data_IF_052665047630
#
_entry.id   IF_052665047630
#
_cell.length_a   1.000
_cell.length_b   1.000
_cell.length_c   1.000
_cell.angle_alpha   90.00
_cell.angle_beta   90.00
_cell.angle_gamma   90.00
#
_symmetry.space_group_name_H-M   'P 1'
#
loop_
_entity.id
_entity.type
_entity.pdbx_description
1 polymer ?
#
# COMPACT_ATOMS: atom_id res chain seq x y z
N UNK A 1 12.02 10.48 -16.56
CA UNK A 1 11.25 11.10 -16.80
C UNK A 1 11.26 12.87 -16.33
N UNK A 2 10.42 13.86 -17.25
CA UNK A 2 10.38 15.15 -16.28
C UNK A 2 8.99 15.23 -15.95
N UNK A 3 9.14 16.11 -14.70
CA UNK A 3 7.79 16.25 -13.78
C UNK A 3 7.32 17.30 -15.01
N UNK A 4 5.74 17.52 -14.92
CA UNK A 4 4.83 18.12 -15.52
C UNK A 4 4.68 19.75 -15.47
N UNK A 5 5.21 19.67 -13.72
CA UNK A 5 5.12 21.58 -13.03
C UNK A 5 6.59 22.03 -13.03
N UNK A 6 7.10 23.11 -12.91
CA UNK A 6 8.20 23.36 -12.55
C UNK A 6 8.32 22.73 -10.57
N UNK A 7 7.04 22.96 -9.82
CA UNK A 7 7.54 23.00 -8.67
C UNK A 7 7.05 21.53 -8.32
N UNK A 8 6.93 20.11 -9.15
CA UNK A 8 7.13 19.35 -8.86
C UNK A 8 8.24 18.38 -9.24
N UNK A 9 8.87 17.72 -8.48
CA UNK A 9 10.12 17.02 -8.46
C UNK A 9 9.94 15.67 -8.70
N UNK A 10 11.38 15.00 -9.59
CA UNK A 10 11.10 13.44 -10.00
C UNK A 10 11.81 13.18 -8.52
N UNK A 11 11.89 11.73 -8.18
CA UNK A 11 12.76 11.24 -7.39
C UNK A 11 12.72 11.94 -5.96
N UNK A 12 11.61 12.66 -5.41
CA UNK A 12 11.31 12.97 -4.00
C UNK A 12 12.09 12.85 -3.05
N UNK A 13 12.44 11.57 -2.90
CA UNK A 13 13.08 10.54 -1.46
C UNK A 13 15.25 10.81 -2.11
N UNK A 14 15.19 11.38 -3.25
CA UNK A 14 16.51 11.04 -3.10
C UNK A 14 17.12 9.71 -3.80
N UNK A 15 18.35 9.24 -3.31
CA UNK A 15 18.56 7.87 -3.22
C UNK A 15 17.77 6.88 -2.68
N UNK A 16 17.71 7.70 -0.71
CA UNK A 16 16.72 6.85 -0.29
C UNK A 16 15.39 5.82 -0.98
N UNK A 17 14.89 6.59 -1.75
CA UNK A 17 13.60 6.04 -2.95
C UNK A 17 13.97 5.08 -3.47
N UNK A 18 15.09 4.65 -3.56
CA UNK A 18 15.33 3.32 -4.13
C UNK A 18 15.26 1.46 -3.48
N UNK A 19 15.42 2.23 -2.02
CA UNK A 19 15.21 1.12 -0.94
C UNK A 19 13.51 0.42 -1.40
N UNK A 20 13.36 -0.37 -1.20
CA UNK A 20 12.18 -1.10 -0.83
C UNK A 20 11.72 -0.53 0.49
N UNK A 21 12.87 -0.89 1.53
CA UNK A 21 12.96 -0.72 3.17
C UNK A 21 13.75 0.08 3.63
N UNK A 22 13.08 1.50 4.27
CA UNK A 22 14.00 2.49 4.45
C UNK A 22 13.91 2.92 6.38
N UNK A 23 14.60 2.37 7.07
CA UNK A 23 14.26 2.37 8.45
C UNK A 23 15.33 3.61 9.44
N UNK A 24 14.44 3.89 10.09
CA UNK A 24 15.87 4.73 10.83
C UNK A 24 16.51 4.27 12.28
N UNK A 25 15.65 3.32 12.86
CA UNK A 25 16.15 2.73 13.97
C UNK A 25 16.32 1.39 13.56
N UNK A 26 15.27 0.41 14.26
CA UNK A 26 15.90 -1.05 14.23
C UNK A 26 14.56 -1.88 13.63
N UNK A 27 14.92 -2.84 13.14
CA UNK A 27 13.83 -3.49 12.17
C UNK A 27 14.52 -4.76 12.34
N UNK A 28 12.80 -5.68 12.45
CA UNK A 28 12.24 -6.96 12.71
C UNK A 28 12.02 -7.64 11.50
N UNK A 29 13.13 -8.15 10.73
CA UNK A 29 11.75 -8.78 9.19
C UNK A 29 12.57 -10.61 9.40
N UNK A 30 11.48 -11.25 8.64
CA UNK A 30 11.59 -12.07 7.89
C UNK A 30 10.81 -12.65 6.80
N UNK A 31 10.72 -13.67 6.10
CA UNK A 31 10.37 -13.86 4.59
C UNK A 31 11.42 -13.10 3.46
N UNK A 32 11.28 -12.03 2.72
CA UNK A 32 11.87 -11.41 2.19
C UNK A 32 11.25 -10.27 1.75
N UNK A 33 12.21 -9.62 0.93
CA UNK A 33 12.08 -8.22 0.23
C UNK A 33 12.77 -8.30 -0.68
N UNK A 34 11.59 -7.71 -2.08
CA UNK A 34 12.44 -7.76 -3.47
C UNK A 34 13.20 -6.84 -3.77
N UNK A 35 13.23 -6.03 -3.22
CA UNK A 35 14.09 -4.79 -3.27
C UNK A 35 15.35 -4.75 -2.22
N UNK A 36 15.76 -3.45 -2.00
CA UNK A 36 17.11 -3.17 -1.21
C UNK A 36 16.75 -2.74 -0.11
N UNK A 37 17.04 -3.70 0.90
CA UNK A 37 17.36 -3.25 2.09
C UNK A 37 18.32 -2.23 3.23
N UNK A 38 17.28 -1.10 3.30
CA UNK A 38 18.57 -0.32 4.82
C UNK A 38 17.76 0.14 6.05
N UNK A 39 18.57 -0.44 7.23
CA UNK A 39 18.06 -0.12 8.74
C UNK A 39 19.15 -0.02 9.42
N UNK A 40 18.84 1.88 9.92
CA UNK A 40 19.64 2.82 10.53
C UNK A 40 20.56 1.93 12.05
N UNK A 41 19.43 1.26 12.74
CA UNK A 41 19.21 1.00 14.17
C UNK A 41 19.84 -0.92 13.80
N UNK A 42 19.39 -1.38 14.64
CA UNK A 42 19.63 -3.12 14.46
C UNK A 42 18.73 -4.01 14.23
N UNK A 43 19.35 -4.46 13.31
CA UNK A 43 18.44 -5.47 12.12
C UNK A 43 18.52 -6.75 12.54
N UNK A 44 17.41 -7.58 12.90
CA UNK A 44 16.60 -8.93 13.21
C UNK A 44 16.42 -9.30 12.24
N UNK A 45 17.24 -10.41 11.09
CA UNK A 45 16.86 -10.72 9.94
C UNK A 45 16.68 -12.26 9.90
N UNK A 46 15.02 -12.59 10.28
CA UNK A 46 15.35 -13.94 10.61
C UNK A 46 15.42 -14.15 12.04
N UNK A 47 14.58 -15.92 12.57
CA UNK A 47 14.33 -16.10 13.66
C UNK A 47 15.27 -17.31 14.08
N UNK A 48 16.26 -17.87 14.66
CA UNK A 48 16.49 -19.12 14.74
C UNK A 48 15.79 -20.11 15.49
N UNK A 49 14.55 -19.38 16.39
CA UNK A 49 13.38 -20.21 17.07
C UNK A 49 12.46 -20.60 16.54
N UNK A 50 12.33 -19.77 15.12
CA UNK A 50 11.34 -20.44 13.90
C UNK A 50 11.87 -20.97 12.93
N UNK A 51 11.44 -21.39 11.64
CA UNK A 51 11.76 -21.59 10.34
C UNK A 51 11.65 -20.70 9.76
N UNK A 52 12.58 -19.58 10.28
CA UNK A 52 12.46 -18.36 9.12
C UNK A 52 13.88 -18.18 8.68
N UNK A 53 13.67 -17.48 7.83
CA UNK A 53 15.00 -16.48 7.28
C UNK A 53 14.65 -14.99 6.57
N UNK A 54 15.47 -14.40 5.55
CA UNK A 54 15.18 -13.32 5.23
C UNK A 54 15.70 -13.16 3.75
N UNK A 55 15.60 -13.16 2.20
CA UNK A 55 16.18 -12.56 1.25
C UNK A 55 15.89 -11.15 1.00
N UNK A 56 17.00 -11.17 0.20
CA UNK A 56 16.95 -9.33 -0.41
C UNK A 56 17.51 -9.40 -1.53
N UNK A 57 16.38 -8.60 -2.51
CA UNK A 57 16.90 -8.40 -4.03
C UNK A 57 16.85 -9.08 -5.02
N UNK A 58 15.63 -9.85 -4.89
CA UNK A 58 14.93 -11.07 -5.79
C UNK A 58 14.74 -10.25 -7.13
N UNK A 59 14.27 -9.26 -6.92
CA UNK A 59 13.64 -8.59 -8.01
C UNK A 59 14.83 -6.86 -8.40
N UNK A 60 16.35 -6.82 -7.71
CA UNK A 60 17.06 -6.36 -8.11
C UNK A 60 17.58 -6.75 -9.36
N UNK A 61 17.84 -5.62 -10.67
CA UNK A 61 18.91 -5.65 -11.77
C UNK A 61 20.41 -6.08 -10.88
N UNK A 62 21.43 -6.64 -11.45
CA UNK A 62 22.24 -6.74 -11.74
C UNK A 62 23.33 -5.17 -12.00
N UNK A 63 22.31 -4.42 -12.58
CA UNK A 63 23.10 -2.75 -12.57
C UNK A 63 22.29 -1.85 -11.03
N UNK A 64 21.23 -2.29 -10.62
CA UNK A 64 20.97 -1.66 -9.76
C UNK A 64 21.97 -1.41 -8.32
N UNK A 65 22.20 -2.26 -7.96
CA UNK A 65 23.19 -1.83 -6.77
C UNK A 65 24.45 -0.52 -6.60
N UNK A 66 24.77 -0.35 -7.94
CA UNK A 66 25.63 0.64 -8.41
C UNK A 66 24.88 2.04 -7.95
N UNK A 67 23.28 2.34 -7.92
CA UNK A 67 23.10 3.52 -7.73
C UNK A 67 22.65 3.82 -5.92
N UNK A 68 22.60 2.67 -5.33
CA UNK A 68 22.58 2.14 -3.90
C UNK A 68 23.39 3.03 -3.47
N UNK A 69 23.34 3.98 -2.53
CA UNK A 69 24.59 4.31 -1.06
C UNK A 69 25.43 3.06 -1.05
N UNK A 70 26.63 3.17 -1.36
CA UNK A 70 27.55 2.53 -1.14
C UNK A 70 27.56 1.09 -2.10
N UNK A 71 26.76 0.88 -2.92
CA UNK A 71 26.92 -0.27 -3.51
C UNK A 71 25.57 -1.54 -3.11
N UNK A 72 25.29 -1.45 -2.33
CA UNK A 72 24.85 -1.76 -0.95
C UNK A 72 23.31 -2.80 -1.25
N UNK A 73 23.01 -3.83 -1.20
CA UNK A 73 21.65 -4.01 -1.14
C UNK A 73 21.01 -4.59 0.10
N UNK A 74 21.76 -4.63 0.81
CA UNK A 74 21.78 -4.60 2.23
C UNK A 74 22.46 -3.34 2.88
N UNK A 75 21.97 -2.30 4.03
CA UNK A 75 23.03 -1.48 4.72
C UNK A 75 22.03 -1.79 5.92
N UNK A 76 23.18 -1.91 7.25
CA UNK A 76 22.46 -1.81 9.05
C UNK A 76 23.38 -1.63 9.55
N UNK A 77 22.99 0.17 10.01
CA UNK A 77 24.33 0.69 10.51
C UNK A 77 24.35 0.19 12.13
N UNK A 78 23.28 -0.39 12.73
CA UNK A 78 24.07 -1.35 13.69
C UNK A 78 24.62 -2.74 13.63
N UNK A 79 23.92 -3.35 14.74
CA UNK A 79 24.14 -4.91 14.35
C UNK A 79 23.13 -5.84 13.27
N UNK A 80 23.80 -6.44 12.39
CA UNK A 80 22.82 -7.47 11.56
C UNK A 80 23.09 -8.61 12.38
N UNK A 81 21.59 -9.31 13.26
CA UNK A 81 21.75 -10.17 13.83
C UNK A 81 20.54 -11.27 12.35
N UNK A 82 21.63 -11.86 11.80
CA UNK A 82 21.22 -12.82 10.74
C UNK A 82 20.75 -14.42 10.88
N UNK A 83 19.73 -14.86 10.54
CA UNK A 83 19.30 -16.17 10.71
C UNK A 83 19.15 -16.79 9.28
N UNK A 84 19.62 -17.07 8.33
CA UNK A 84 19.26 -17.48 6.50
C UNK A 84 18.73 -16.85 6.15
N UNK A 85 19.76 -15.58 6.09
CA UNK A 85 20.04 -14.38 5.00
C UNK A 85 20.65 -14.59 3.30
N UNK A 86 19.59 -14.43 2.72
CA UNK A 86 20.54 -14.63 1.64
C UNK A 86 20.20 -13.01 0.58
N UNK A 87 21.20 -13.02 -0.03
CA UNK A 87 21.47 -11.66 -1.33
C UNK A 87 21.18 -12.21 -2.39
N UNK A 88 20.27 -12.31 -3.17
CA UNK A 88 20.06 -12.61 -4.14
C UNK A 88 21.04 -11.50 -5.49
N UNK A 89 20.82 -10.04 -5.32
CA UNK A 89 21.72 -9.81 -6.00
C UNK A 89 22.52 -8.61 -4.90
N UNK A 90 23.75 -8.08 -4.87
CA UNK A 90 24.33 -7.13 -4.76
C UNK A 90 25.26 -7.27 -3.24
N UNK A 91 25.48 -6.81 -2.57
CA UNK A 91 26.45 -7.04 -1.49
C UNK A 91 25.65 -6.35 0.36
N UNK A 92 26.69 -6.74 0.99
CA UNK A 92 25.42 -5.92 2.11
C UNK A 92 26.97 -5.26 3.01
N UNK A 93 26.77 -4.15 4.06
CA UNK A 93 27.36 -3.84 5.00
C UNK A 93 26.53 -3.95 6.11
N UNK A 94 27.12 -4.01 7.45
CA UNK A 94 26.76 -3.83 8.59
C UNK A 94 27.68 -3.60 9.98
N UNK A 95 27.22 -2.48 10.78
CA UNK A 95 28.26 -1.96 11.88
C UNK A 95 28.27 -3.34 12.50
N UNK A 96 27.97 -4.40 12.71
CA UNK A 96 28.81 -5.86 12.98
C UNK A 96 27.61 -6.97 12.55
N UNK A 97 27.97 -8.03 11.84
CA UNK A 97 27.59 -8.87 11.68
C UNK A 97 27.20 -10.28 13.05
N UNK A 98 26.04 -10.62 13.53
CA UNK A 98 26.44 -11.78 14.28
C UNK A 98 25.27 -12.43 13.47
N UNK A 99 26.04 -13.78 12.78
CA UNK A 99 25.23 -15.18 13.04
C UNK A 99 24.80 -15.81 13.89
N UNK A 100 23.14 -15.87 13.99
CA UNK A 100 22.83 -16.63 14.44
C UNK A 100 21.83 -17.97 14.11
N UNK A 101 22.36 -18.30 12.56
CA UNK A 101 21.97 -19.58 12.17
C UNK A 101 22.56 -20.62 12.68
N UNK A 102 21.87 -22.07 12.42
CA UNK A 102 22.38 -23.15 13.22
C UNK A 102 23.58 -23.45 12.63
N UNK A 103 24.29 -24.11 12.82
CA UNK A 103 25.50 -24.65 12.36
C UNK A 103 25.46 -25.97 11.67
N UNK A 104 25.08 -26.02 10.17
CA UNK A 104 25.38 -27.46 9.65
C UNK A 104 23.57 -27.42 9.17
N UNK A 105 22.98 -26.45 9.09
CA UNK A 105 21.32 -26.41 8.60
C UNK A 105 21.17 -24.88 8.65
N UNK A 106 20.76 -25.08 7.44
CA UNK A 106 20.79 -23.81 6.68
C UNK A 106 22.06 -23.12 5.91
N UNK A 107 21.97 -22.18 5.40
CA UNK A 107 22.88 -21.05 5.20
C UNK A 107 22.99 -19.84 6.42
N UNK A 108 23.91 -19.40 6.77
CA UNK A 108 24.28 -18.32 7.50
C UNK A 108 23.88 -17.07 6.73
N UNK A 109 24.82 -15.85 7.07
CA UNK A 109 24.53 -15.13 6.01
C UNK A 109 25.62 -15.60 4.72
N UNK A 110 24.70 -15.53 3.33
CA UNK A 110 25.27 -16.12 1.99
C UNK A 110 26.35 -15.70 1.76
N UNK A 111 27.59 -16.39 2.43
CA UNK A 111 29.08 -16.48 2.00
C UNK A 111 29.20 -15.32 2.95
N UNK A 112 30.28 -14.39 2.06
CA UNK A 112 31.29 -13.35 2.43
C UNK A 112 30.31 -12.07 1.69
N UNK A 113 29.04 -12.20 1.63
CA UNK A 113 28.57 -11.14 1.17
C UNK A 113 28.06 -9.86 1.82
N UNK A 114 27.90 -10.03 2.87
CA UNK A 114 28.04 -8.77 3.96
C UNK A 114 28.89 -9.19 4.63
N UNK A 115 29.52 -7.88 5.12
CA UNK A 115 30.92 -7.61 5.89
C UNK A 115 30.31 -6.59 6.77
N UNK A 116 31.42 -6.44 8.07
CA UNK A 116 31.20 -5.60 8.83
C UNK A 116 32.13 -4.38 8.12
N UNK A 117 31.54 -3.24 8.50
CA UNK A 117 31.71 -1.96 8.42
C UNK A 117 31.02 -0.53 8.28
N UNK A 118 31.58 0.55 7.97
CA UNK A 118 30.84 1.98 7.93
C UNK A 118 29.71 1.78 7.25
N UNK A 119 28.51 2.40 7.51
CA UNK A 119 27.21 2.92 6.84
C UNK A 119 27.02 3.95 5.90
N UNK A 120 27.25 3.60 4.51
CA UNK A 120 27.74 4.47 3.62
C UNK A 120 26.04 5.43 3.24
N UNK A 121 25.05 5.22 4.29
CA UNK A 121 24.04 6.33 4.88
C UNK A 121 24.13 6.59 6.07
N UNK A 122 23.87 7.92 6.32
CA UNK A 122 23.70 9.43 7.40
C UNK A 122 21.89 9.29 7.72
N UNK A 123 21.23 8.32 7.86
CA UNK A 123 19.99 8.25 8.48
C UNK A 123 19.42 9.20 9.46
N UNK A 124 20.47 9.89 10.06
CA UNK A 124 20.15 10.98 10.62
C UNK A 124 19.46 12.46 9.86
N UNK A 125 20.13 12.27 8.89
CA UNK A 125 20.42 13.24 8.26
C UNK A 125 19.03 13.25 7.21
N UNK A 126 19.09 12.00 6.57
CA UNK A 126 18.04 11.42 5.76
C UNK A 126 16.40 11.60 6.29
N UNK A 127 16.03 11.19 7.59
CA UNK A 127 14.84 11.38 8.07
C UNK A 127 15.04 12.81 9.04
N UNK A 128 15.60 13.26 8.97
CA UNK A 128 15.41 14.69 8.87
C UNK A 128 14.83 15.27 7.39
N UNK A 129 14.73 15.49 6.44
CA UNK A 129 14.53 15.40 5.42
C UNK A 129 13.65 15.01 5.00
N UNK A 130 12.98 13.74 5.43
CA UNK A 130 11.87 12.83 5.09
C UNK A 130 10.99 13.65 6.33
N UNK A 131 11.25 13.83 7.28
CA UNK A 131 10.00 14.53 8.33
C UNK A 131 9.46 15.98 7.52
N UNK A 132 10.80 16.54 7.16
CA UNK A 132 9.88 17.86 6.74
C UNK A 132 9.50 18.18 5.43
N UNK A 133 9.80 16.84 4.32
CA UNK A 133 9.01 16.58 3.37
C UNK A 133 7.83 16.16 3.75
N UNK A 134 7.25 15.14 4.44
CA UNK A 134 6.74 14.42 4.82
C UNK A 134 5.13 15.81 5.25
N UNK A 135 5.89 16.88 6.43
CA UNK A 135 5.13 17.36 6.92
C UNK A 135 4.71 18.94 5.82
N UNK A 136 5.57 19.09 5.15
CA UNK A 136 5.34 20.08 3.93
C UNK A 136 4.55 19.38 3.15
N UNK A 137 4.14 18.40 2.12
CA UNK A 137 3.03 17.60 1.66
C UNK A 137 1.85 17.87 2.64
N UNK A 138 1.81 17.31 3.72
CA UNK A 138 0.57 17.72 4.32
C UNK A 138 -0.20 18.76 4.90
N UNK A 139 1.01 19.91 4.45
CA UNK A 139 0.12 21.11 4.11
C UNK A 139 -0.39 21.78 2.75
N UNK A 140 0.14 20.49 1.58
CA UNK A 140 -0.55 21.35 0.32
C UNK A 140 -1.66 20.64 0.42
N UNK A 141 -2.45 21.66 -0.22
CA UNK A 141 -4.36 21.48 -0.37
C UNK A 141 -4.81 20.42 -0.98
N UNK A 142 -5.40 19.87 -0.75
CA UNK A 142 -6.29 18.63 -1.24
C UNK A 142 -6.71 18.77 -2.23
N UNK A 143 -7.03 18.83 -3.66
CA UNK A 143 -8.31 19.27 -4.62
C UNK A 143 -8.73 17.12 -4.96
N UNK A 144 -8.73 16.03 -4.39
CA UNK A 144 -9.40 14.95 -4.88
C UNK A 144 -10.72 15.28 -3.63
N UNK A 145 -11.69 14.29 -4.00
CA UNK A 145 -13.09 14.09 -3.33
C UNK A 145 -12.72 12.80 -2.35
N UNK A 146 -13.27 12.90 -1.15
CA UNK A 146 -12.98 11.86 0.12
C UNK A 146 -14.40 11.71 0.13
N UNK A 147 -14.99 10.29 0.05
CA UNK A 147 -16.54 9.97 0.13
C UNK A 147 -16.63 8.54 0.63
N UNK A 148 -17.28 8.38 1.55
CA UNK A 148 -18.16 7.38 1.80
C UNK A 148 -18.85 6.24 0.56
N UNK A 149 -18.82 4.97 0.67
CA UNK A 149 -18.76 4.17 -0.33
C UNK A 149 -20.46 3.82 -0.01
N UNK A 150 -21.19 3.72 -0.86
CA UNK A 150 -22.61 4.01 -1.21
C UNK A 150 -22.83 2.40 0.07
N UNK A 151 -22.11 1.46 0.25
CA UNK A 151 -22.30 0.53 1.70
C UNK A 151 -22.06 0.99 2.66
N UNK A 152 -21.46 2.00 3.17
CA UNK A 152 -21.24 2.76 4.54
C UNK A 152 -20.28 2.13 5.22
N UNK A 153 -18.95 1.04 4.16
CA UNK A 153 -17.98 0.15 4.84
C UNK A 153 -16.93 0.69 4.58
N UNK A 154 -16.84 1.67 3.46
CA UNK A 154 -15.75 2.32 2.55
C UNK A 154 -15.08 3.31 2.29
N UNK A 155 -14.51 3.88 1.93
CA UNK A 155 -14.23 5.20 1.45
C UNK A 155 -13.62 5.14 0.73
N UNK A 156 -13.95 6.18 -0.62
CA UNK A 156 -13.60 6.19 -2.09
C UNK A 156 -12.50 7.92 -2.04
N UNK A 157 -11.98 7.50 -2.66
CA UNK A 157 -10.43 8.52 -3.33
C UNK A 157 -10.69 9.09 -4.42
N UNK A 158 -11.43 10.13 -5.24
CA UNK A 158 -11.45 10.36 -6.19
C UNK A 158 -10.72 11.67 -7.04
N UNK A 159 -9.53 11.50 -7.64
CA UNK A 159 -9.63 12.66 -8.39
C UNK A 159 -9.13 12.48 -9.88
N UNK A 160 -9.27 14.20 -10.23
CA UNK A 160 -9.10 14.12 -11.74
C UNK A 160 -8.06 14.92 -12.31
N UNK A 161 -7.09 15.56 -11.61
CA UNK A 161 -5.83 15.76 -11.99
C UNK A 161 -5.03 14.76 -12.60
N UNK A 162 -4.51 15.02 -13.96
CA UNK A 162 -3.96 14.70 -14.72
C UNK A 162 -2.33 14.25 -14.30
N UNK A 163 -1.93 14.93 -13.11
CA UNK A 163 -0.44 15.35 -12.83
C UNK A 163 -0.59 15.15 -10.97
N UNK A 164 -1.11 15.72 -10.49
CA UNK A 164 -1.02 15.30 -8.98
C UNK A 164 -2.35 15.56 -8.27
N UNK A 165 -3.14 14.20 -7.97
CA UNK A 165 -3.96 14.15 -7.09
C UNK A 165 -3.45 14.44 -5.66
N UNK A 166 -4.50 14.97 -4.53
CA UNK A 166 -4.16 15.17 -3.03
C UNK A 166 -5.21 14.83 -2.86
N UNK A 167 -5.08 13.84 -1.54
CA UNK A 167 -6.31 13.47 -0.46
C UNK A 167 -5.58 13.89 0.70
N UNK A 168 -6.51 14.68 2.13
CA UNK A 168 -6.37 14.70 3.23
C UNK A 168 -7.33 13.54 4.08
N UNK A 169 -7.01 12.45 4.44
CA UNK A 169 -7.96 11.64 5.51
C UNK A 169 -7.31 12.21 7.10
N UNK A 170 -8.64 11.17 7.89
CA UNK A 170 -8.66 11.59 9.08
C UNK A 170 -7.81 9.55 9.06
N UNK A 171 -6.61 9.63 10.27
CA UNK A 171 -6.82 7.98 10.52
C UNK A 171 -7.50 7.34 11.22
N UNK A 172 -8.54 7.83 12.33
CA UNK A 172 -9.40 7.14 12.69
C UNK A 172 -11.26 6.73 11.50
N UNK A 173 -11.05 7.59 10.43
CA UNK A 173 -12.19 7.16 9.73
C UNK A 173 -11.56 6.31 8.12
N UNK A 174 -10.15 6.04 8.14
CA UNK A 174 -9.34 4.87 7.77
C UNK A 174 -9.38 4.10 8.58
N UNK A 175 -9.11 4.00 9.53
CA UNK A 175 -9.48 2.17 10.29
C UNK A 175 -10.87 2.32 10.25
N UNK A 176 -11.51 3.17 10.37
CA UNK A 176 -13.20 2.43 9.70
C UNK A 176 -13.63 1.66 8.72
N UNK A 177 -12.48 2.43 7.96
CA UNK A 177 -12.97 1.91 6.77
C UNK A 177 -12.46 0.00 6.33
N UNK A 178 -13.15 -0.71 5.63
CA UNK A 178 -13.37 -2.07 5.39
C UNK A 178 -12.91 -1.98 3.87
N UNK A 179 -12.97 -0.95 3.15
CA UNK A 179 -12.42 -1.09 2.01
C UNK A 179 -12.04 0.70 1.74
N UNK A 180 -10.82 0.69 0.93
CA UNK A 180 -10.43 2.08 0.28
C UNK A 180 -10.11 1.43 -1.24
N UNK A 181 -11.15 2.89 -1.78
CA UNK A 181 -11.71 2.42 -3.13
C UNK A 181 -10.56 3.70 -3.78
N UNK A 182 -9.21 3.63 -4.37
CA UNK A 182 -8.75 4.88 -5.48
C UNK A 182 -9.08 4.98 -7.03
N UNK A 183 -9.77 6.17 -7.56
CA UNK A 183 -9.60 6.10 -8.91
C UNK A 183 -8.99 7.80 -9.32
N UNK A 184 -7.74 7.76 -9.78
CA UNK A 184 -7.06 8.83 -10.43
C UNK A 184 -7.12 8.58 -11.82
N UNK A 185 -6.55 9.24 -12.79
CA UNK A 185 -5.59 8.83 -13.84
C UNK A 185 -5.21 8.12 -13.79
N UNK A 186 -4.36 6.99 -14.88
CA UNK A 186 -3.57 6.36 -14.69
C UNK A 186 -2.17 7.34 -15.16
N UNK A 187 -0.72 7.46 -14.75
CA UNK A 187 0.08 8.24 -14.83
C UNK A 187 0.60 9.60 -13.83
N UNK A 188 -1.02 9.95 -13.29
CA UNK A 188 -1.14 11.06 -12.53
C UNK A 188 -0.33 10.39 -11.05
N UNK A 189 0.32 11.22 -10.28
CA UNK A 189 0.89 11.25 -9.03
C UNK A 189 -0.43 10.95 -7.99
N UNK A 190 -0.15 10.25 -6.95
CA UNK A 190 -0.92 10.83 -5.68
C UNK A 190 -0.59 10.80 -4.15
N UNK A 191 -0.72 11.19 -4.07
CA UNK A 191 -0.40 11.97 -2.64
C UNK A 191 -1.62 11.51 -1.31
N UNK A 192 -1.61 10.57 -0.64
CA UNK A 192 -2.55 10.67 0.00
C UNK A 192 -2.28 10.74 2.40
N UNK A 193 -2.61 11.95 2.14
CA UNK A 193 -2.05 12.13 3.66
C UNK A 193 -3.02 11.71 4.56
N UNK A 194 -2.73 11.21 5.42
CA UNK A 194 -3.43 10.15 6.48
C UNK A 194 -3.32 11.29 7.70
N UNK A 195 -3.92 11.89 8.29
CA UNK A 195 -3.72 12.66 9.65
C UNK A 195 -4.43 12.32 10.54
N UNK A 196 -3.44 11.70 12.20
CA UNK A 196 -3.35 11.68 13.08
C UNK A 196 -2.22 10.69 13.69
N UNK A 197 -2.42 10.36 14.93
CA UNK A 197 -1.07 10.17 16.28
C UNK A 197 -1.28 8.40 15.58
N UNK A 198 -2.14 7.42 15.52
CA UNK A 198 -2.23 6.73 15.15
C UNK A 198 -2.58 5.92 13.69
N UNK A 199 -2.14 4.55 13.00
CA UNK A 199 -3.51 3.37 11.66
C UNK A 199 -3.36 2.24 12.63
N UNK A 200 -4.43 1.90 13.11
CA UNK A 200 -4.32 0.96 13.19
C UNK A 200 -5.43 -0.07 12.61
N UNK A 201 -5.21 -0.69 11.71
CA UNK A 201 -5.49 -1.98 10.73
C UNK A 201 -6.43 -3.07 11.74
N UNK A 202 -6.02 -3.20 12.99
CA UNK A 202 -6.05 -4.40 13.08
C UNK A 202 -7.77 -4.36 14.42
N UNK A 203 -7.89 -3.21 14.79
CA UNK A 203 -8.97 -2.75 15.20
C UNK A 203 -10.35 -2.80 14.61
N UNK A 204 -10.27 -2.43 13.48
CA UNK A 204 -11.85 -2.71 12.32
C UNK A 204 -10.39 -2.85 10.75
N UNK A 205 -10.95 -4.26 10.89
CA UNK A 205 -9.81 -4.68 9.38
C UNK A 205 -10.50 -4.05 8.34
N UNK A 206 -9.78 -3.05 7.52
CA UNK A 206 -9.64 -2.84 6.14
C UNK A 206 -9.31 -4.08 5.66
N UNK A 207 -10.06 -4.58 4.65
CA UNK A 207 -10.12 -6.30 4.00
C UNK A 207 -9.15 -5.41 2.76
N UNK A 208 -9.63 -4.79 2.19
CA UNK A 208 -8.66 -4.54 0.68
C UNK A 208 -8.15 -2.58 0.57
N UNK A 209 -7.60 -2.55 -0.92
CA UNK A 209 -7.42 -1.30 -1.31
C UNK A 209 -7.81 -1.78 -2.85
N UNK A 210 -8.71 -1.16 -3.59
CA UNK A 210 -9.07 -0.88 -4.83
C UNK A 210 -8.70 -0.06 -5.66
N UNK A 211 -7.68 -0.07 -6.58
CA UNK A 211 -7.81 0.84 -7.88
C UNK A 211 -8.31 0.42 -9.26
N UNK A 212 -8.89 1.66 -9.61
CA UNK A 212 -10.04 1.25 -10.37
C UNK A 212 -8.71 1.44 -11.85
N UNK A 213 -9.23 0.04 -12.90
CA UNK A 213 -8.66 0.36 -14.08
C UNK A 213 -9.28 0.44 -14.89
N UNK A 214 -8.36 1.43 -15.71
CA UNK A 214 -9.36 1.87 -16.87
C UNK A 214 -9.51 0.64 -17.95
N UNK A 215 -8.80 -0.26 -18.17
CA UNK A 215 -8.89 -1.51 -18.99
C UNK A 215 -10.10 -2.07 -19.11
N UNK A 216 -10.23 -2.67 -17.34
CA UNK A 216 -11.58 -3.56 -17.32
C UNK A 216 -12.80 -2.29 -16.97
N UNK A 217 -12.42 -1.19 -16.57
CA UNK A 217 -13.25 -0.13 -16.33
C UNK A 217 -14.40 -0.26 -15.02
N UNK A 218 -13.58 -0.83 -13.80
CA UNK A 218 -13.97 -1.43 -12.54
C UNK A 218 -12.79 -1.25 -11.49
N UNK A 219 -12.95 -1.14 -10.28
CA UNK A 219 -12.31 -1.60 -9.35
C UNK A 219 -11.70 -2.83 -9.03
N UNK A 220 -10.49 -2.92 -9.14
CA UNK A 220 -9.66 -4.39 -8.50
C UNK A 220 -8.70 -4.59 -8.01
N UNK A 221 -8.72 -5.01 -6.95
CA UNK A 221 -8.37 -5.19 -5.24
C UNK A 221 -6.61 -5.84 -5.61
N UNK A 222 -6.25 -4.56 -4.99
CA UNK A 222 -4.57 -5.06 -5.23
C UNK A 222 -4.14 -6.04 -4.96
N UNK A 223 -3.47 -6.64 -5.13
CA UNK A 223 -2.75 -7.90 -5.27
C UNK A 223 -1.27 -8.20 -6.43
N UNK A 224 -0.14 -8.91 -6.08
CA UNK A 224 0.89 -9.01 -6.63
C UNK A 224 0.53 -8.85 -7.84
N UNK A 225 -0.01 -9.28 -8.26
CA UNK A 225 -0.17 -9.72 -10.02
C UNK A 225 -1.30 -8.81 -10.67
N UNK A 226 -2.41 -8.17 -9.75
CA UNK A 226 -3.76 -7.49 -10.20
C UNK A 226 -3.33 -6.54 -10.88
N UNK A 227 -4.49 -6.02 -11.96
CA UNK A 227 -4.60 -5.04 -12.59
C UNK A 227 -3.54 -5.33 -13.92
N UNK A 228 -3.80 -4.24 -14.67
CA UNK A 228 -3.35 -3.77 -15.90
C UNK A 228 -1.95 -3.04 -15.74
N UNK A 229 -1.54 -2.45 -17.09
CA UNK A 229 -0.37 -1.45 -17.37
C UNK A 229 -0.63 -0.30 -16.43
N UNK A 230 -1.90 0.30 -16.23
CA UNK A 230 -2.17 1.60 -16.20
C UNK A 230 -2.73 1.27 -14.61
N UNK A 231 -3.24 0.15 -14.21
CA UNK A 231 -3.36 -0.15 -12.85
C UNK A 231 -1.95 0.28 -12.13
N UNK A 232 -1.14 -0.69 -12.67
CA UNK A 232 0.45 -0.80 -12.19
C UNK A 232 1.13 0.73 -12.05
N UNK A 233 0.77 1.51 -12.75
CA UNK A 233 1.16 3.05 -13.11
C UNK A 233 0.10 3.95 -11.69
N UNK A 234 -0.93 3.60 -11.87
CA UNK A 234 -1.36 4.22 -10.57
C UNK A 234 -0.64 3.16 -9.30
N UNK A 235 -0.41 2.19 -8.97
CA UNK A 235 0.26 1.77 -7.70
C UNK A 235 1.71 2.45 -7.74
N UNK A 236 2.77 2.81 -8.44
CA UNK A 236 3.61 2.58 -8.37
C UNK A 236 3.99 4.27 -8.00
N UNK A 237 3.20 5.11 -8.31
CA UNK A 237 3.05 6.30 -8.33
C UNK A 237 1.77 6.82 -7.12
N UNK A 238 1.62 5.98 -6.24
CA UNK A 238 1.07 6.61 -4.94
C UNK A 238 1.68 6.28 -3.78
N UNK A 239 1.49 7.74 -2.69
CA UNK A 239 2.29 7.88 -1.80
C UNK A 239 1.00 7.88 -0.77
N UNK A 240 1.32 7.11 0.39
CA UNK A 240 0.65 7.56 1.33
C UNK A 240 1.34 7.82 2.46
N UNK A 241 1.52 9.06 2.99
CA UNK A 241 2.37 10.19 3.89
C UNK A 241 1.44 10.04 5.23
N UNK A 242 1.86 9.82 5.87
CA UNK A 242 1.82 9.59 8.08
C UNK A 242 2.27 10.31 8.25
N UNK A 243 2.30 11.67 8.52
CA UNK A 243 3.78 13.01 8.56
C UNK A 243 3.44 13.16 10.59
N UNK A 244 2.19 12.79 10.82
CA UNK A 244 2.13 12.80 12.74
C UNK A 244 2.57 11.70 13.17
N UNK A 245 1.83 10.60 12.88
CA UNK A 245 2.17 8.87 12.87
C UNK A 245 2.98 8.87 13.88
N UNK A 246 3.25 8.13 15.50
CA UNK A 246 3.70 7.45 16.04
C UNK A 246 3.69 5.99 15.94
N UNK A 247 2.64 5.57 15.44
CA UNK A 247 2.39 4.02 15.18
C UNK A 247 1.57 4.04 13.91
N UNK A 248 2.08 2.62 13.12
CA UNK A 248 1.07 2.20 12.27
C UNK A 248 1.06 0.71 12.24
N UNK A 249 0.01 0.21 12.60
CA UNK A 249 -0.85 -1.47 12.63
C UNK A 249 -1.29 -1.53 10.94
N UNK A 250 -0.28 -2.10 9.88
CA UNK A 250 -0.78 -2.78 8.69
C UNK A 250 -1.61 -4.23 9.07
N UNK A 251 -2.71 -4.29 8.97
CA UNK A 251 -2.70 -6.03 8.85
C UNK A 251 -2.46 -6.68 7.61
N UNK A 252 -3.22 -7.95 7.70
CA UNK A 252 -3.36 -8.77 6.35
C UNK A 252 -2.82 -8.45 4.59
N UNK A 253 -4.34 -7.30 4.91
CA UNK A 253 -4.33 -7.07 3.24
C UNK A 253 -3.26 -6.58 2.36
N UNK A 254 -3.19 -7.18 1.25
CA UNK A 254 -1.91 -6.16 0.29
C UNK A 254 -2.13 -4.57 0.29
N UNK A 255 -1.06 -3.87 0.53
CA UNK A 255 -1.30 -2.48 0.48
C UNK A 255 -0.64 -1.70 -0.64
N UNK A 256 -1.32 -1.13 -1.60
CA UNK A 256 -0.34 -0.50 -2.90
C UNK A 256 0.20 0.71 -2.49
N UNK A 257 1.27 1.00 -3.32
CA UNK A 257 1.81 2.18 -2.61
C UNK A 257 3.07 2.25 -1.91
N UNK A 258 3.61 3.40 -1.74
CA UNK A 258 4.83 3.73 -0.70
C UNK A 258 4.20 4.30 0.56
N UNK A 259 4.74 3.91 1.43
CA UNK A 259 3.98 4.20 3.35
C UNK A 259 5.48 4.91 3.52
N UNK A 260 5.18 6.06 3.50
CA UNK A 260 6.12 7.34 4.42
C UNK A 260 5.68 7.49 6.25
N UNK A 261 6.10 7.02 6.71
CA UNK A 261 5.87 7.13 8.16
C UNK A 261 6.94 7.23 9.26
N UNK A 262 7.62 8.22 8.71
CA UNK A 262 8.60 8.99 9.23
C UNK A 262 8.94 9.05 11.37
N UNK A 263 8.24 8.79 11.28
CA UNK A 263 8.04 9.14 13.15
C UNK A 263 7.28 8.14 13.87
N UNK A 264 7.32 6.72 12.86
CA UNK A 264 6.31 5.67 13.44
C UNK A 264 7.07 4.56 13.33
N UNK A 265 7.02 3.30 15.06
CA UNK A 265 6.88 2.51 14.80
C UNK A 265 5.54 1.25 13.47
N UNK A 266 6.31 0.89 12.35
CA UNK A 266 5.57 0.20 11.70
C UNK A 266 5.02 -1.02 11.65
N UNK A 267 3.96 -1.59 11.75
CA UNK A 267 3.92 -3.29 11.97
C UNK A 267 3.39 -3.66 10.93
N UNK A 268 3.69 -4.90 10.23
CA UNK A 268 3.10 -5.39 9.00
C UNK A 268 2.61 -7.15 9.15
N UNK A 269 1.13 -7.10 9.66
CA UNK A 269 0.68 -8.61 9.48
C UNK A 269 0.88 -8.72 10.95
N UNK A 270 0.08 -9.74 11.62
CA UNK A 270 0.37 -10.37 13.04
C UNK A 270 -0.28 -12.09 12.76
N UNK A 271 0.02 -12.66 14.10
CA UNK A 271 -0.12 -13.97 14.67
C UNK A 271 -1.55 -14.27 14.24
N UNK A 272 -2.79 -13.24 14.63
CA UNK A 272 -4.18 -13.23 14.71
C UNK A 272 -4.65 -13.08 13.27
N UNK A 273 -3.70 -12.63 12.46
CA UNK A 273 -4.44 -11.55 10.78
C UNK A 273 -3.66 -12.59 9.83
N UNK A 274 -2.60 -12.85 9.76
CA UNK A 274 -1.74 -13.31 8.96
C UNK A 274 -0.57 -12.31 8.50
N UNK A 275 0.16 -12.68 7.39
CA UNK A 275 0.84 -11.86 7.05
C UNK A 275 0.35 -10.80 5.91
N UNK A 276 1.41 -9.55 5.92
CA UNK A 276 0.73 -8.65 5.60
C UNK A 276 1.74 -8.02 4.14
N UNK A 277 1.54 -8.37 2.99
CA UNK A 277 2.34 -7.76 1.98
C UNK A 277 2.05 -6.28 1.68
N UNK A 278 3.43 -5.69 1.20
CA UNK A 278 3.41 -4.38 0.81
C UNK A 278 3.83 -4.26 -0.37
N UNK A 279 2.95 -3.76 -1.21
CA UNK A 279 3.13 -3.54 -2.99
C UNK A 279 3.88 -1.99 -3.06
N UNK A 280 4.48 -1.83 -2.50
CA UNK A 280 5.27 -0.53 -2.61
C UNK A 280 6.57 -0.63 -1.70
N UNK A 281 6.89 0.13 -1.14
CA UNK A 281 8.40 0.94 -0.05
C UNK A 281 7.59 1.45 1.06
N UNK A 282 8.10 0.59 2.13
CA UNK A 282 8.24 1.05 3.52
C UNK A 282 9.19 2.13 4.03
N UNK A 283 9.18 3.25 4.42
CA UNK A 283 10.16 4.51 5.23
C UNK A 283 9.46 4.93 6.31
N UNK A 284 9.70 4.43 7.33
CA UNK A 284 9.32 4.35 8.74
C UNK A 284 10.58 4.41 9.63
N UNK A 285 10.33 4.96 11.32
CA UNK A 285 11.02 4.85 12.63
C UNK A 285 11.31 3.52 13.01
N UNK A 286 10.58 2.59 12.74
CA UNK A 286 10.87 1.53 12.77
C UNK A 286 10.28 0.36 12.37
N UNK A 287 10.46 -1.51 11.99
CA UNK A 287 9.43 -1.72 11.18
C UNK A 287 9.85 -3.11 11.97
N UNK A 288 8.83 -4.17 12.13
CA UNK A 288 8.27 -5.08 12.13
C UNK A 288 7.56 -5.91 11.67
N UNK A 289 7.61 -7.06 10.82
CA UNK A 289 7.03 -7.89 10.27
C UNK A 289 6.51 -8.72 10.96
N UNK A 290 5.98 -10.19 10.51
CA UNK A 290 5.87 -11.26 10.95
C UNK A 290 6.09 -12.26 9.51
N UNK A 291 6.17 -13.75 9.82
CA UNK A 291 6.65 -14.29 9.04
C UNK A 291 5.32 -15.16 7.76
N UNK A 292 5.80 -14.88 7.08
CA UNK A 292 5.01 -14.52 5.66
C UNK A 292 4.65 -13.38 5.25
N UNK A 293 5.28 -12.28 5.43
CA UNK A 293 5.06 -10.57 5.15
C UNK A 293 6.15 -10.18 4.13
N UNK A 294 5.67 -9.61 3.08
CA UNK A 294 6.94 -9.40 2.23
C UNK A 294 6.77 -7.98 1.32
N UNK A 295 7.77 -7.57 1.36
CA UNK A 295 7.85 -5.89 0.76
C UNK A 295 7.87 -6.71 -0.81
N UNK A 296 7.36 -5.77 -1.59
CA UNK A 296 7.38 -6.00 -3.29
C UNK A 296 7.80 -5.17 -4.08
N UNK A 297 8.94 -5.31 -4.73
CA UNK A 297 9.81 -3.97 -5.72
C UNK A 297 8.90 -3.14 -6.35
N UNK A 298 7.93 -2.44 -5.97
CA UNK A 298 7.27 -1.33 -6.50
C UNK A 298 7.34 0.08 -5.72
N UNK A 299 8.88 0.03 -5.79
CA UNK A 299 8.41 1.82 -5.28
C UNK A 299 8.41 2.74 -6.21
N UNK A 300 8.17 4.08 -5.40
CA UNK A 300 7.31 5.10 -5.53
C UNK A 300 8.41 6.03 -6.85
N UNK A 301 7.52 6.62 -8.03
CA UNK A 301 8.09 6.50 -9.20
C UNK A 301 7.45 8.41 -9.86
N UNK A 302 6.27 8.78 -8.78
CA UNK A 302 5.55 9.38 -8.74
C UNK A 302 6.48 10.86 -9.08
N UNK A 303 6.07 11.80 -9.36
CA UNK A 303 6.29 13.50 -9.39
C UNK A 303 5.35 14.12 -7.95
N UNK A 304 6.08 14.44 -6.91
CA UNK A 304 5.58 15.31 -5.75
C UNK A 304 6.31 16.67 -5.55
N UNK A 305 5.45 17.81 -4.93
CA UNK A 305 5.68 19.07 -4.50
C UNK A 305 7.20 19.02 -3.93
N UNK A 306 8.37 19.63 -4.71
CA UNK A 306 9.61 19.83 -4.10
C UNK A 306 9.42 21.33 -3.29
N UNK A 307 8.88 21.84 -3.04
CA UNK A 307 9.07 22.38 -1.84
C UNK A 307 8.65 22.30 -0.66
N UNK A 308 9.09 22.52 1.01
CA UNK A 308 8.76 22.12 1.96
C UNK A 308 7.99 23.04 3.04
N UNK A 309 7.93 24.12 2.26
CA UNK A 309 7.58 25.08 2.94
C UNK A 309 5.93 25.10 3.76
N UNK A 310 5.86 24.35 5.03
CA UNK A 310 4.74 23.74 5.65
C UNK A 310 3.71 25.07 5.54
N UNK A 311 2.93 24.42 5.21
CA UNK A 311 0.87 25.00 5.13
C UNK A 311 0.82 23.90 6.48
N UNK A 312 0.04 25.37 6.86
CA UNK A 312 -1.01 24.69 8.17
C UNK A 312 -1.93 23.30 8.02
N UNK A 313 -1.00 22.52 8.37
CA UNK A 313 -2.08 21.08 8.42
C UNK A 313 -3.54 21.18 8.23
N UNK A 314 -3.40 20.30 6.90
CA UNK A 314 -5.39 20.44 6.49
C UNK A 314 -5.74 20.29 7.30
N UNK A 315 -7.33 20.35 7.71
CA UNK A 315 -8.14 19.17 8.78
C UNK A 315 -8.92 19.39 7.66
N UNK A 316 -9.20 17.69 7.18
CA UNK A 316 -9.77 16.84 6.54
C UNK A 316 -11.31 16.92 7.04
N UNK A 317 -11.61 17.25 6.21
CA UNK A 317 -13.67 16.94 6.28
C UNK A 317 -13.87 15.56 6.19
N UNK A 318 -15.20 15.22 7.28
CA UNK A 318 -15.52 13.86 7.11
C UNK A 318 -15.87 13.92 5.56
N UNK A 319 -15.64 11.94 5.58
CA UNK A 319 -15.97 11.77 4.06
C UNK A 319 -17.52 11.87 3.62
N UNK A 320 -17.54 12.69 2.59
CA UNK A 320 -18.92 12.95 2.56
C UNK A 320 -19.85 11.86 2.19
N UNK A 321 -21.79 11.42 2.20
CA UNK A 321 -21.93 10.91 1.79
C UNK A 321 -22.18 10.50 0.54
N UNK A 322 -21.99 9.32 0.09
CA UNK A 322 -22.69 9.27 -1.56
C UNK A 322 -24.25 9.39 -1.74
N UNK A 323 -24.62 10.39 -2.97
CA UNK A 323 -25.37 11.12 -3.48
C UNK A 323 -25.74 9.43 -3.80
N UNK A 324 -27.01 8.86 -3.66
CA UNK A 324 -27.66 8.18 -4.29
C UNK A 324 -28.68 8.63 -5.25
N UNK A 325 -28.47 7.94 -6.61
CA UNK A 325 -28.95 8.46 -7.40
C UNK A 325 -30.98 8.44 -7.33
N UNK A 326 -30.82 9.75 -7.28
CA UNK A 326 -32.05 10.36 -7.46
C UNK A 326 -32.80 9.57 -8.56
N UNK A 327 -34.28 8.60 -8.95
CA UNK A 327 -34.61 8.35 -9.81
C UNK A 327 -35.12 9.13 -10.53
N UNK A 328 -34.89 9.32 -11.48
CA UNK A 328 -35.93 11.08 -12.21
C UNK A 328 -37.43 10.50 -12.01
N UNK A 329 -38.31 11.08 -11.33
CA UNK A 329 -39.52 11.45 -11.17
C UNK A 329 -40.10 11.40 -12.04
N UNK A 330 -41.02 10.14 -12.57
CA UNK A 330 -41.79 9.97 -13.74
C UNK A 330 -42.42 11.53 -14.29
N UNK A 331 -42.25 11.70 -15.28
CA UNK A 331 -43.08 12.81 -16.21
C UNK A 331 -44.55 12.63 -15.89
N UNK A 332 -45.07 13.79 -15.50
CA UNK A 332 -46.56 14.10 -15.02
C UNK A 332 -46.47 13.40 -17.19
N UNK A 333 -47.56 12.69 -17.11
CA UNK A 333 -48.69 12.22 -18.47
C UNK A 333 -49.74 13.56 -18.69
N UNK A 334 -49.47 14.18 -19.18
CA UNK A 334 -50.46 15.32 -19.38
C UNK A 334 -52.27 14.04 -19.46
N UNK A 335 -53.06 14.31 -18.25
CA UNK A 335 -54.23 14.47 -18.27
C UNK A 335 -55.12 14.60 -19.17
N UNK A 336 -55.22 14.12 -20.08
CA UNK A 336 -56.00 14.05 -21.39
C UNK A 336 -57.59 13.55 -21.17
N UNK A 337 -58.29 14.35 -21.00
CA UNK A 337 -59.77 14.10 -20.91
C UNK A 337 -60.77 12.79 -21.63
N UNK A 338 -61.17 11.45 -21.21
CA UNK A 338 -62.30 11.02 -21.64
C UNK A 338 -63.82 11.46 -22.30
N UNK A 339 -63.64 11.91 -23.32
CA UNK A 339 -64.73 11.51 -24.05
C UNK A 339 -64.51 11.41 -25.40
N UNK A 340 -65.26 10.22 -26.22
CA UNK A 340 -65.78 10.44 -28.12
C UNK A 340 -64.64 9.47 -28.79
N UNK A 341 -65.95 8.53 -28.85
CA UNK A 341 -65.49 7.61 -29.88
C UNK A 341 -63.98 6.85 -29.96
N UNK A 342 -63.98 5.56 -30.27
CA UNK A 342 -65.52 4.40 -31.10
C UNK A 342 -64.32 3.49 -31.81
N UNK A 343 -64.87 2.12 -31.41
CA UNK A 343 -63.79 0.73 -32.04
C UNK A 343 -63.30 1.10 -33.38
N UNK A 344 -61.87 0.17 -33.52
CA UNK A 344 -61.82 -0.71 -34.11
C UNK A 344 -60.50 -1.40 -33.57
N UNK A 345 -60.38 -2.79 -33.74
CA UNK A 345 -60.11 -3.57 -33.61
C UNK A 345 -58.24 -3.87 -32.96
N UNK A 346 -58.77 -5.41 -32.37
CA UNK A 346 -57.75 -6.19 -32.60
C UNK A 346 -56.08 -6.40 -31.32
N UNK A 347 -56.36 -8.17 -31.33
CA UNK A 347 -55.52 -8.30 -30.05
C UNK A 347 -54.04 -8.45 -30.27
N UNK A 348 -53.27 -8.36 -28.83
CA UNK A 348 -52.07 -8.70 -28.50
C UNK A 348 -51.46 -8.88 -27.36
N UNK A 349 -51.96 -9.98 -26.89
CA UNK A 349 -51.43 -11.12 -25.32
C UNK A 349 -50.56 -9.75 -23.99
N UNK A 350 -51.50 -9.61 -23.02
CA UNK A 350 -51.52 -10.23 -22.16
C UNK A 350 -50.43 -11.28 -21.43
N UNK A 351 -49.97 -10.57 -20.50
CA UNK A 351 -49.64 -11.32 -18.95
C UNK A 351 -48.04 -11.51 -19.26
N UNK A 352 -47.57 -11.69 -17.83
CA UNK A 352 -47.91 -11.81 -16.47
C UNK A 352 -46.88 -11.20 -15.45
N UNK A 353 -46.16 -10.44 -14.49
CA UNK A 353 -45.45 -10.56 -13.56
C UNK A 353 -45.33 -11.87 -12.94
N UNK A 354 -44.57 -12.27 -12.33
CA UNK A 354 -43.84 -13.36 -11.29
C UNK A 354 -43.21 -13.14 -10.50
N UNK A 355 -43.35 -12.85 -8.82
CA UNK A 355 -42.57 -12.56 -8.04
C UNK A 355 -41.84 -14.14 -8.03
N UNK A 356 -40.76 -14.77 -7.52
CA UNK A 356 -40.16 -15.76 -7.06
C UNK A 356 -39.58 -15.70 -5.82
N UNK A 357 -39.72 -15.78 -5.14
CA UNK A 357 -39.34 -16.27 -3.51
C UNK A 357 -38.51 -17.88 -3.91
N UNK A 358 -37.76 -17.99 -3.43
CA UNK A 358 -36.89 -19.52 -3.22
C UNK A 358 -35.84 -19.43 -1.53
N UNK A 359 -36.51 -20.33 -1.21
CA UNK A 359 -35.68 -20.52 0.02
C UNK A 359 -34.75 -21.95 -0.03
N UNK A 360 -33.82 -22.21 0.28
CA UNK A 360 -33.09 -23.85 0.06
C UNK A 360 -31.11 -23.02 -0.03
N UNK A 361 -30.60 -24.59 0.08
CA UNK A 361 -30.50 -25.43 1.37
C UNK A 361 -28.89 -24.98 2.23
N UNK A 362 -28.46 -26.16 2.78
CA UNK A 362 -27.64 -26.52 3.47
C UNK A 362 -26.37 -27.07 2.62
N UNK A 363 -25.25 -26.96 3.35
CA UNK A 363 -24.03 -28.10 3.26
C UNK A 363 -23.81 -28.57 1.39
N UNK A 364 -22.08 -28.38 1.85
CA UNK A 364 -21.02 -29.10 1.16
C UNK A 364 -19.82 -28.91 2.32
N UNK A 365 -19.79 -30.52 2.88
CA UNK A 365 -18.61 -30.27 3.77
C UNK A 365 -17.35 -30.93 2.44
N UNK A 366 -15.78 -30.09 2.70
CA UNK A 366 -14.54 -30.93 2.24
C UNK A 366 -14.25 -32.06 2.79
N UNK A 367 -14.19 -33.01 2.43
CA UNK A 367 -12.95 -34.28 2.34
C UNK A 367 -11.71 -34.64 2.17
N UNK A 368 -10.66 -34.10 2.91
CA UNK A 368 -9.65 -33.96 3.27
C UNK A 368 -9.27 -35.41 2.59
N UNK A 369 -9.01 -36.16 1.46
CA UNK A 369 -8.29 -37.24 0.73
C UNK A 369 -6.69 -37.24 0.71
N UNK A 370 -5.77 -37.83 1.79
CA UNK A 370 -4.21 -37.84 1.75
C UNK A 370 -4.26 -39.38 0.95
N UNK A 371 -3.13 -39.01 -0.02
CA UNK A 371 -2.27 -39.98 -0.57
C UNK A 371 -1.19 -40.09 0.07
N UNK A 372 -1.05 -41.47 0.25
CA UNK A 372 0.04 -42.13 0.66
C UNK A 372 0.37 -43.45 -0.55
N UNK A 373 1.74 -43.69 -0.81
CA UNK A 373 2.32 -44.82 -1.41
C UNK A 373 3.22 -44.67 -2.71
N UNK A 374 4.72 -44.39 -2.76
CA UNK A 374 5.26 -45.36 -2.12
C UNK A 374 6.77 -44.84 -1.96
#
# INVERSE_FOLDING_TARGET
MSCPYWYLVTNPFGAVGLYAEFVEKDSVRHSDSEGAVAVGGDAYFGDPAKPSGFSVGSRLTAADPAELPGGHSVVVGGTLYANNVVLDKGTGVAGEVVNRSTPGRGFGVDGDKVRTGTSPVDFGKEFTELRKLSTGWAGVRPDGEVSADPSGQGVFLTGTDAKLNVFAVKASDLERAGAISLKVPAGSSTLVNVLGGSYDMHAEPTYGVWIWDENTKGFVQDDYNSGSDAFKQVRSKLLWNLPQAETVKKNHSSRPGTILAPDAAVSTGSASYGPGHVNGSVIAESLTTVPGAETHRMNFTGCLPGGTTPGPIVTPEPPKPTETPTTPAPSATPEGDLATTGSSVGPGVIGAGAAVVLAGGALLAFAKRRRRAS
#
